data_IF_288911866795
#
_entry.id   IF_288911866795
#
_cell.length_a   1.000
_cell.length_b   1.000
_cell.length_c   1.000
_cell.angle_alpha   90.00
_cell.angle_beta   90.00
_cell.angle_gamma   90.00
#
_symmetry.space_group_name_H-M   'P 1'
#
loop_
_entity.id
_entity.type
_entity.pdbx_description
1 polymer ?
#
# COMPACT_ATOMS: atom_id res chain seq x y z
N UNK A 1 -74.68 -44.86 0.77
CA UNK A 1 -74.01 -43.82 1.61
C UNK A 1 -72.55 -44.54 1.18
N UNK A 2 -72.32 -43.48 -0.16
CA UNK A 2 -70.77 -43.28 -0.65
C UNK A 2 -69.72 -43.00 -0.15
N UNK A 3 -68.55 -43.55 0.70
CA UNK A 3 -67.53 -42.81 1.08
C UNK A 3 -66.28 -42.88 0.41
N UNK A 4 -66.02 -42.02 -0.58
CA UNK A 4 -64.91 -41.64 -1.07
C UNK A 4 -63.67 -41.14 -0.24
N UNK A 5 -62.79 -41.67 -0.35
CA UNK A 5 -61.46 -41.74 0.74
C UNK A 5 -60.13 -41.20 -0.69
N UNK A 6 -60.07 -39.57 -0.23
CA UNK A 6 -58.94 -39.14 -0.90
C UNK A 6 -57.76 -38.72 -0.75
N UNK A 7 -57.29 -39.40 -1.34
CA UNK A 7 -55.40 -39.93 -0.70
C UNK A 7 -54.99 -38.45 -1.36
N UNK A 8 -54.54 -37.64 -0.88
CA UNK A 8 -53.80 -36.44 -0.80
C UNK A 8 -52.39 -36.81 -0.67
N UNK A 9 -51.44 -36.92 -2.04
CA UNK A 9 -50.32 -36.87 -2.07
C UNK A 9 -49.62 -35.35 -1.91
N UNK A 10 -48.76 -35.30 -0.69
CA UNK A 10 -48.14 -34.34 -0.42
C UNK A 10 -46.97 -34.31 -1.06
N UNK A 11 -46.88 -33.92 -2.02
CA UNK A 11 -45.19 -33.36 -3.13
C UNK A 11 -44.38 -32.56 -2.84
N UNK A 12 -43.49 -32.55 -1.55
CA UNK A 12 -42.46 -32.12 -1.39
C UNK A 12 -42.10 -31.50 -1.92
N UNK A 13 -42.13 -30.20 -2.72
CA UNK A 13 -41.07 -29.57 -3.53
C UNK A 13 -39.83 -28.92 -2.82
N UNK A 14 -39.03 -29.90 -2.72
CA UNK A 14 -37.48 -28.90 -2.52
C UNK A 14 -37.20 -28.03 -3.54
N UNK A 15 -37.41 -26.89 -2.81
CA UNK A 15 -36.92 -25.36 -3.13
C UNK A 15 -35.03 -25.10 -2.76
N UNK A 16 -34.66 -25.80 -3.81
CA UNK A 16 -33.05 -25.45 -4.03
C UNK A 16 -32.75 -24.13 -4.15
N UNK A 17 -32.53 -23.34 -2.95
CA UNK A 17 -32.55 -21.88 -2.53
C UNK A 17 -31.31 -21.86 -3.00
N UNK A 18 -30.52 -21.35 -4.41
CA UNK A 18 -29.44 -21.18 -4.77
C UNK A 18 -29.24 -19.52 -3.90
N UNK A 19 -28.45 -20.17 -2.59
CA UNK A 19 -27.88 -18.39 -1.83
C UNK A 19 -27.06 -17.99 -3.10
N UNK A 20 -27.86 -16.60 -3.79
CA UNK A 20 -27.54 -15.71 -4.47
C UNK A 20 -25.89 -15.39 -3.08
N UNK A 21 -25.07 -15.63 -3.30
CA UNK A 21 -24.03 -14.62 -2.87
C UNK A 21 -24.09 -13.60 -3.33
N UNK A 22 -24.27 -12.47 -3.21
CA UNK A 22 -24.15 -10.72 -3.72
C UNK A 22 -22.25 -11.18 -3.79
N UNK A 23 -22.04 -10.77 -4.48
CA UNK A 23 -20.39 -10.37 -3.91
C UNK A 23 -20.40 -8.71 -3.24
N UNK A 24 -19.60 -8.77 -2.23
CA UNK A 24 -19.67 -7.87 -1.13
C UNK A 24 -18.61 -7.09 -1.20
N UNK A 25 -18.63 -5.68 -1.66
CA UNK A 25 -17.43 -4.29 -2.15
C UNK A 25 -16.83 -4.60 -0.29
N UNK A 26 -15.78 -4.77 -0.13
CA UNK A 26 -14.94 -4.21 0.89
C UNK A 26 -13.56 -3.04 1.40
N UNK A 27 -14.07 -2.50 -0.47
CA UNK A 27 -13.60 -1.13 -0.01
C UNK A 27 -13.00 -0.66 -1.73
N UNK A 28 -11.79 0.54 -1.69
CA UNK A 28 -11.03 0.87 -2.70
C UNK A 28 -11.41 2.42 -2.70
N UNK A 29 -10.45 2.69 -3.85
CA UNK A 29 -9.58 3.75 -3.92
C UNK A 29 -9.83 4.63 -5.33
N UNK A 30 -10.05 5.52 -5.82
CA UNK A 30 -9.76 6.70 -6.77
C UNK A 30 -8.66 7.77 -7.31
N UNK A 31 -7.84 7.25 -7.97
CA UNK A 31 -6.93 8.66 -8.03
C UNK A 31 -6.99 9.18 -9.77
N UNK A 32 -6.37 10.53 -9.70
CA UNK A 32 -6.71 10.60 -11.32
C UNK A 32 -5.07 11.36 -11.43
N UNK A 33 -4.62 11.94 -12.93
CA UNK A 33 -3.56 12.29 -13.29
C UNK A 33 -4.10 12.91 -14.90
N UNK A 34 -3.52 14.02 -14.74
CA UNK A 34 -3.34 14.48 -16.25
C UNK A 34 -3.10 13.57 -17.83
N UNK A 35 -3.34 13.29 -18.40
CA UNK A 35 -2.75 12.70 -19.51
C UNK A 35 -2.51 13.44 -21.01
N UNK A 36 -1.72 13.01 -21.86
CA UNK A 36 -2.19 13.68 -23.00
C UNK A 36 -2.91 14.20 -23.92
N UNK A 37 -3.48 14.98 -24.53
CA UNK A 37 -4.47 15.47 -25.78
C UNK A 37 -5.70 15.20 -25.28
N UNK A 38 -5.65 16.14 -24.02
CA UNK A 38 -6.89 16.27 -23.29
C UNK A 38 -7.53 15.52 -22.45
N UNK A 39 -7.03 14.24 -22.26
CA UNK A 39 -6.75 13.42 -21.46
C UNK A 39 -6.69 13.13 -19.91
N UNK A 40 -7.99 12.84 -19.25
CA UNK A 40 -7.28 12.08 -17.86
C UNK A 40 -7.34 10.65 -17.67
N UNK A 41 -6.29 10.46 -16.96
CA UNK A 41 -6.12 8.91 -16.68
C UNK A 41 -6.75 8.85 -14.91
N UNK A 42 -7.81 8.17 -14.92
CA UNK A 42 -8.42 7.68 -13.74
C UNK A 42 -8.00 6.64 -13.20
N UNK A 43 -7.11 6.41 -12.27
CA UNK A 43 -6.51 5.32 -11.89
C UNK A 43 -7.50 4.67 -10.16
N UNK A 44 -7.58 3.39 -10.49
CA UNK A 44 -8.99 3.32 -9.27
C UNK A 44 -7.97 1.36 -8.47
N UNK A 45 -8.05 1.36 -7.00
CA UNK A 45 -7.95 0.02 -6.96
C UNK A 45 -9.31 -0.30 -6.14
N UNK A 46 -9.72 -1.55 -6.21
CA UNK A 46 -11.06 -1.93 -5.64
C UNK A 46 -10.60 -3.17 -4.98
N UNK A 47 -11.40 -3.49 -4.05
CA UNK A 47 -11.68 -4.92 -3.17
C UNK A 47 -13.02 -5.05 -2.80
N UNK A 48 -13.20 -6.69 -3.00
CA UNK A 48 -14.23 -7.14 -3.15
C UNK A 48 -13.92 -8.75 -2.34
N UNK A 49 -15.39 -9.36 -1.68
CA UNK A 49 -15.54 -10.52 -1.36
C UNK A 49 -14.81 -11.33 -2.30
N UNK A 50 -13.56 -12.49 -1.52
CA UNK A 50 -13.12 -13.62 -2.56
C UNK A 50 -13.86 -14.75 -2.44
N UNK A 51 -14.64 -15.17 -3.80
CA UNK A 51 -15.81 -16.10 -3.90
C UNK A 51 -16.02 -16.55 -5.22
N UNK A 52 -15.85 -18.25 -5.62
CA UNK A 52 -15.38 -18.91 -6.51
C UNK A 52 -16.00 -18.28 -7.79
N UNK A 53 -17.42 -17.63 -7.65
CA UNK A 53 -18.33 -17.47 -8.45
C UNK A 53 -18.36 -16.13 -8.91
N UNK A 54 -17.83 -15.26 -7.91
CA UNK A 54 -17.68 -13.82 -8.30
C UNK A 54 -16.45 -13.01 -7.71
N UNK A 55 -15.43 -12.69 -8.57
CA UNK A 55 -14.26 -11.70 -8.12
C UNK A 55 -12.97 -12.61 -7.54
N UNK A 56 -12.91 -13.79 -7.88
CA UNK A 56 -11.77 -15.06 -7.57
C UNK A 56 -10.58 -14.09 -7.99
N UNK A 57 -9.29 -14.02 -7.35
CA UNK A 57 -8.22 -13.81 -7.29
C UNK A 57 -7.36 -14.86 -7.24
N UNK A 58 -6.53 -15.29 -7.92
CA UNK A 58 -6.00 -16.34 -7.12
C UNK A 58 -4.35 -16.69 -7.80
N UNK A 59 -3.32 -17.50 -7.30
CA UNK A 59 -1.82 -16.59 -8.05
C UNK A 59 -1.91 -16.83 -9.78
N UNK A 60 -2.92 -18.14 -10.20
CA UNK A 60 -3.01 -18.03 -12.00
C UNK A 60 -3.49 -17.27 -12.41
N UNK A 61 -4.36 -16.28 -11.61
CA UNK A 61 -5.23 -14.52 -12.12
C UNK A 61 -3.94 -13.42 -12.22
N UNK A 62 -3.27 -13.58 -10.94
CA UNK A 62 -2.14 -12.23 -10.92
C UNK A 62 -1.15 -12.72 -12.29
N UNK A 63 -0.51 -13.94 -12.52
CA UNK A 63 0.91 -14.48 -12.99
C UNK A 63 0.35 -13.94 -14.13
N UNK A 64 -1.17 -14.30 -15.22
CA UNK A 64 -1.88 -14.04 -16.19
C UNK A 64 -1.87 -13.26 -16.59
N UNK A 65 -2.43 -11.67 -15.55
CA UNK A 65 -2.43 -10.36 -15.43
C UNK A 65 -3.99 -10.43 -16.14
N UNK A 66 -4.96 -11.23 -15.80
CA UNK A 66 -5.75 -11.58 -16.22
C UNK A 66 -7.03 -10.54 -15.73
N UNK A 67 -7.61 -9.96 -16.54
CA UNK A 67 -8.76 -8.82 -16.33
C UNK A 67 -9.84 -9.49 -16.11
N UNK A 68 -10.39 -9.42 -14.80
CA UNK A 68 -11.74 -9.60 -14.33
C UNK A 68 -12.51 -8.72 -13.92
N UNK A 69 -14.02 -8.93 -14.32
CA UNK A 69 -15.13 -8.04 -13.63
C UNK A 69 -15.15 -7.32 -12.63
N UNK A 70 -15.16 -6.09 -11.89
CA UNK A 70 -15.79 -5.55 -10.64
C UNK A 70 -17.81 -5.40 -10.85
N UNK A 71 -17.98 -4.59 -9.86
CA UNK A 71 -19.49 -4.39 -9.58
C UNK A 71 -19.73 -2.66 -9.69
N UNK A 72 -20.20 -2.27 -10.78
CA UNK A 72 -20.33 -1.11 -10.75
C UNK A 72 -20.10 -0.28 -11.87
N UNK A 73 -21.08 1.00 -12.20
CA UNK A 73 -20.28 1.80 -13.37
C UNK A 73 -19.27 2.97 -12.89
N UNK A 74 -17.87 3.19 -13.81
CA UNK A 74 -17.38 4.72 -13.82
C UNK A 74 -18.55 5.76 -14.71
N UNK A 75 -18.80 6.59 -13.90
CA UNK A 75 -19.79 7.67 -14.53
C UNK A 75 -19.12 9.19 -14.20
N UNK A 76 -19.38 9.99 -14.93
CA UNK A 76 -19.54 11.64 -14.89
C UNK A 76 -20.33 12.10 -14.69
N UNK A 77 -19.78 12.80 -13.50
CA UNK A 77 -20.79 13.46 -12.24
C UNK A 77 -21.31 14.77 -12.22
N UNK A 78 -20.07 15.43 -13.00
CA UNK A 78 -19.91 16.49 -12.95
C UNK A 78 -18.88 17.03 -14.29
N UNK A 79 -18.91 18.12 -14.84
CA UNK A 79 -18.04 18.51 -16.00
C UNK A 79 -18.63 17.53 -17.56
N UNK A 80 -19.39 16.80 -17.32
CA UNK A 80 -19.78 15.51 -18.51
C UNK A 80 -20.92 15.01 -18.06
N UNK A 81 -21.16 13.81 -18.69
CA UNK A 81 -22.60 12.97 -19.17
C UNK A 81 -22.35 11.43 -19.02
N UNK A 82 -23.00 10.94 -18.23
CA UNK A 82 -23.03 9.55 -18.78
C UNK A 82 -22.58 8.48 -18.01
N UNK A 83 -22.34 7.19 -18.53
CA UNK A 83 -21.18 6.17 -18.01
C UNK A 83 -20.38 6.03 -18.88
N UNK A 84 -19.24 5.96 -18.39
CA UNK A 84 -17.87 5.83 -19.04
C UNK A 84 -17.49 4.63 -19.60
N UNK A 85 -17.24 3.62 -18.39
CA UNK A 85 -17.22 2.10 -18.28
C UNK A 85 -17.89 1.60 -16.88
N UNK A 86 -17.93 -0.37 -17.53
CA UNK A 86 -18.17 -1.00 -16.59
C UNK A 86 -16.42 -1.35 -15.88
N UNK A 87 -16.95 -1.58 -14.41
CA UNK A 87 -15.80 -1.45 -13.97
C UNK A 87 -14.79 -3.07 -14.00
N UNK A 88 -13.64 -2.84 -14.21
CA UNK A 88 -13.05 -4.45 -14.54
C UNK A 88 -11.61 -4.05 -13.73
N UNK A 89 -10.76 -4.64 -13.43
CA UNK A 89 -9.85 -4.80 -13.07
C UNK A 89 -8.62 -6.08 -12.61
N UNK A 90 -7.01 -5.76 -12.82
CA UNK A 90 -5.86 -7.17 -12.76
C UNK A 90 -6.06 -7.30 -10.95
N UNK A 91 -6.05 -8.32 -10.96
CA UNK A 91 -5.59 -8.69 -9.69
C UNK A 91 -4.34 -8.47 -9.24
N UNK A 92 -4.10 -7.56 -7.60
CA UNK A 92 -2.37 -7.69 -7.21
C UNK A 92 -2.37 -8.65 -6.62
N UNK A 93 -3.37 -8.76 -5.67
CA UNK A 93 -3.74 -10.01 -4.10
C UNK A 93 -4.91 -10.34 -3.98
N UNK A 94 -4.45 -11.18 -2.74
CA UNK A 94 -5.60 -12.34 -2.06
C UNK A 94 -5.26 -12.42 -0.70
N UNK A 95 -6.24 -12.57 0.12
CA UNK A 95 -6.28 -13.32 1.37
C UNK A 95 -7.11 -14.19 1.15
N UNK A 96 -7.01 -15.88 1.36
CA UNK A 96 -7.48 -16.94 1.17
C UNK A 96 -8.13 -16.95 3.15
N UNK A 97 -7.58 -16.08 4.09
CA UNK A 97 -7.65 -15.97 5.21
C UNK A 97 -8.94 -15.61 5.43
N UNK A 98 -8.96 -14.09 5.29
CA UNK A 98 -9.72 -13.37 5.37
C UNK A 98 -10.84 -12.74 4.20
N UNK A 99 -10.48 -13.54 3.18
CA UNK A 99 -11.60 -13.75 2.24
C UNK A 99 -11.58 -12.43 1.18
N UNK A 100 -10.94 -11.73 1.02
CA UNK A 100 -10.51 -10.98 0.02
C UNK A 100 -9.56 -10.67 -0.82
N UNK A 101 -10.47 -10.00 -2.10
CA UNK A 101 -9.34 -9.81 -3.58
C UNK A 101 -9.32 -8.47 -3.76
N UNK A 102 -8.09 -7.98 -4.11
CA UNK A 102 -7.77 -6.74 -4.61
C UNK A 102 -7.23 -6.35 -5.60
N UNK A 103 -7.66 -5.45 -6.50
CA UNK A 103 -6.55 -4.92 -7.50
C UNK A 103 -6.97 -3.92 -8.22
N UNK A 104 -5.83 -3.43 -9.57
CA UNK A 104 -6.56 -2.01 -9.54
C UNK A 104 -6.60 -1.78 -11.44
N UNK A 105 -6.67 -0.76 -11.97
CA UNK A 105 -6.82 -0.69 -13.42
C UNK A 105 -7.01 1.05 -13.45
N UNK A 106 -6.51 1.21 -14.39
CA UNK A 106 -6.63 2.72 -15.22
C UNK A 106 -7.33 3.05 -16.42
N UNK A 107 -8.06 3.77 -16.73
CA UNK A 107 -9.03 4.43 -17.71
C UNK A 107 -8.22 5.89 -18.05
N UNK A 108 -8.41 5.87 -19.94
CA UNK A 108 -8.23 7.47 -19.86
C UNK A 108 -9.48 7.87 -20.74
N UNK A 109 -10.04 8.75 -20.56
CA UNK A 109 -10.53 9.43 -20.65
C UNK A 109 -10.68 10.72 -21.15
N UNK A 110 -11.31 10.85 -22.99
CA UNK A 110 -11.17 12.25 -23.70
C UNK A 110 -12.22 13.36 -22.89
N UNK A 111 -11.71 14.12 -22.32
CA UNK A 111 -12.54 15.25 -21.70
C UNK A 111 -13.40 15.94 -22.45
N UNK A 112 -14.77 16.55 -22.52
CA UNK A 112 -15.12 16.92 -23.13
C UNK A 112 -14.56 18.30 -22.44
N UNK A 113 -15.58 19.64 -23.32
CA UNK A 113 -15.44 21.40 -22.61
C UNK A 113 -16.13 21.12 -21.62
N UNK A 114 -15.08 21.80 -20.11
CA UNK A 114 -16.05 22.52 -19.67
C UNK A 114 -15.77 23.48 -18.77
N UNK A 115 -17.00 24.77 -18.54
CA UNK A 115 -16.72 25.89 -18.27
C UNK A 115 -15.58 26.11 -17.37
N UNK A 116 -15.86 25.65 -16.39
CA UNK A 116 -14.51 25.71 -14.75
C UNK A 116 -13.85 24.90 -14.85
N UNK A 117 -13.22 23.69 -15.93
CA UNK A 117 -12.46 22.87 -16.30
C UNK A 117 -12.87 22.21 -14.65
N UNK A 118 -13.50 21.59 -13.94
CA UNK A 118 -14.09 21.09 -12.90
C UNK A 118 -14.59 20.00 -13.40
N UNK A 119 -14.07 18.57 -12.80
CA UNK A 119 -14.70 17.32 -13.42
C UNK A 119 -15.29 16.75 -12.01
N UNK A 120 -15.84 15.54 -11.93
CA UNK A 120 -16.54 14.67 -10.89
C UNK A 120 -16.41 13.24 -11.80
N UNK A 121 -16.14 12.60 -11.04
CA UNK A 121 -15.97 11.21 -11.81
C UNK A 121 -16.13 10.37 -10.52
N UNK A 122 -17.37 9.14 -10.30
CA UNK A 122 -17.02 8.08 -9.45
C UNK A 122 -17.97 6.60 -9.98
N UNK A 123 -17.84 5.61 -9.32
CA UNK A 123 -18.10 4.18 -9.13
C UNK A 123 -19.28 4.45 -8.14
N UNK A 124 -20.36 3.75 -8.56
CA UNK A 124 -21.39 3.22 -7.86
C UNK A 124 -22.17 2.07 -8.05
N UNK A 125 -22.46 1.25 -6.67
CA UNK A 125 -22.87 -0.02 -6.98
C UNK A 125 -23.41 -0.11 -5.16
N UNK A 126 -23.90 -1.80 -5.60
CA UNK A 126 -24.25 -1.97 -4.49
C UNK A 126 -23.35 -3.11 -4.19
N UNK A 127 -22.87 -4.53 -3.09
CA UNK A 127 -23.94 -3.99 -1.92
C UNK A 127 -22.42 -3.89 -0.81
N UNK A 128 -22.04 -3.31 0.06
CA UNK A 128 -21.68 -3.53 1.43
C UNK A 128 -22.08 -4.68 1.90
N UNK A 129 -20.78 -5.48 2.41
CA UNK A 129 -20.90 -6.60 3.68
C UNK A 129 -22.32 -5.78 4.85
N UNK A 130 -22.71 -7.11 5.29
CA UNK A 130 -22.96 -6.26 6.64
C UNK A 130 -22.70 -6.15 7.72
N UNK A 131 -22.54 -4.58 7.97
CA UNK A 131 -22.25 -4.06 8.63
C UNK A 131 -23.44 -3.15 10.10
N UNK A 132 -22.29 -3.02 11.18
CA UNK A 132 -23.47 -2.58 12.53
C UNK A 132 -23.90 -0.92 12.20
N UNK A 133 -23.05 -0.53 11.00
CA UNK A 133 -24.26 0.84 10.67
C UNK A 133 -24.25 1.55 9.56
N UNK A 134 -24.76 1.72 9.00
CA UNK A 134 -24.97 2.04 7.29
C UNK A 134 -24.71 0.87 6.23
N UNK A 135 -24.40 0.72 5.18
CA UNK A 135 -24.32 -0.30 4.31
C UNK A 135 -25.24 -0.03 3.18
N UNK A 136 -25.22 -1.38 2.49
CA UNK A 136 -26.57 -1.28 1.69
C UNK A 136 -25.52 -0.58 -0.02
N UNK A 137 -25.61 0.75 -0.07
CA UNK A 137 -24.89 1.09 -1.55
C UNK A 137 -23.32 1.85 -0.87
N UNK A 138 -22.64 1.76 -2.24
CA UNK A 138 -21.39 2.19 -1.59
C UNK A 138 -20.95 3.51 -2.89
N UNK A 139 -20.29 4.34 -2.73
CA UNK A 139 -20.22 5.52 -3.52
C UNK A 139 -18.63 5.96 -4.22
N UNK A 140 -17.52 6.03 -4.42
CA UNK A 140 -16.57 6.55 -4.53
C UNK A 140 -16.66 7.72 -5.40
N UNK A 141 -16.54 9.01 -5.02
CA UNK A 141 -16.77 10.04 -5.51
C UNK A 141 -15.14 10.95 -5.80
N UNK A 142 -14.85 10.62 -7.06
CA UNK A 142 -13.81 12.03 -6.81
C UNK A 142 -13.49 13.53 -7.48
N UNK A 143 -13.07 14.40 -6.88
CA UNK A 143 -13.44 15.81 -7.71
C UNK A 143 -11.52 16.29 -8.43
N UNK A 144 -11.50 16.47 -9.56
CA UNK A 144 -10.81 17.29 -10.56
C UNK A 144 -10.49 18.24 -11.01
N UNK A 145 -9.71 19.30 -10.56
CA UNK A 145 -9.89 20.21 -10.76
C UNK A 145 -8.37 20.62 -11.72
N UNK A 146 -9.19 20.98 -13.38
CA UNK A 146 -7.90 20.58 -14.32
C UNK A 146 -7.04 22.04 -14.47
N UNK A 147 -7.71 23.03 -13.88
CA UNK A 147 -6.77 24.42 -13.93
C UNK A 147 -5.40 24.34 -13.87
N UNK A 148 -4.71 24.96 -14.87
CA UNK A 148 -2.96 24.81 -14.25
C UNK A 148 -2.87 25.35 -12.60
N UNK A 149 -1.88 25.02 -12.13
CA UNK A 149 -1.66 25.39 -10.96
C UNK A 149 -0.71 26.86 -11.17
N UNK A 150 -0.64 27.34 -10.22
CA UNK A 150 -0.32 29.02 -10.36
C UNK A 150 1.45 28.64 -10.81
N UNK A 151 2.11 28.27 -8.85
CA UNK A 151 3.32 27.67 -9.02
C UNK A 151 4.15 26.91 -10.26
N UNK A 152 3.28 25.82 -10.70
CA UNK A 152 3.87 24.80 -11.19
C UNK A 152 3.48 25.27 -13.17
N UNK A 153 2.95 25.75 -13.47
CA UNK A 153 2.09 26.07 -14.81
C UNK A 153 1.37 25.09 -15.08
N UNK A 154 1.60 23.56 -14.44
CA UNK A 154 1.16 22.59 -14.80
C UNK A 154 -0.37 22.10 -14.28
N UNK A 155 -0.95 20.91 -14.85
CA UNK A 155 -2.26 20.44 -14.04
C UNK A 155 -1.66 19.58 -13.27
N UNK A 156 -2.40 19.45 -11.54
CA UNK A 156 -2.21 18.69 -10.83
C UNK A 156 -2.50 17.11 -10.86
N UNK A 157 -1.63 16.17 -9.76
CA UNK A 157 -1.80 15.16 -9.91
C UNK A 157 -2.32 14.57 -8.49
N UNK A 158 -3.66 13.87 -8.30
CA UNK A 158 -4.21 13.57 -7.07
C UNK A 158 -3.36 12.68 -6.56
N UNK A 159 -3.26 12.85 -4.70
CA UNK A 159 -2.70 11.70 -3.95
C UNK A 159 -2.57 10.35 -4.56
N UNK A 160 -2.17 9.02 -4.58
CA UNK A 160 -2.57 8.00 -4.21
C UNK A 160 -2.46 7.28 -2.94
N UNK A 161 -3.41 6.39 -2.94
CA UNK A 161 -3.11 5.29 -1.76
C UNK A 161 -3.50 3.87 -1.86
N UNK A 162 -2.91 3.11 -0.61
CA UNK A 162 -3.01 1.61 -1.21
C UNK A 162 -3.32 0.91 0.34
N UNK A 163 -4.51 1.51 1.19
CA UNK A 163 -5.05 0.54 2.19
C UNK A 163 -4.69 -0.63 1.82
N UNK A 164 -4.91 -1.31 3.60
CA UNK A 164 -5.25 -2.67 3.30
C UNK A 164 -6.97 -2.81 3.08
N UNK A 165 -7.81 -3.64 2.59
CA UNK A 165 -9.34 -4.25 2.19
C UNK A 165 -10.19 -4.58 4.01
N UNK A 166 -9.39 -4.45 4.80
CA UNK A 166 -9.81 -4.83 6.13
C UNK A 166 -8.63 -4.68 7.20
N UNK A 167 -9.10 -3.72 8.05
CA UNK A 167 -7.86 -3.51 9.33
C UNK A 167 -8.97 -4.10 10.45
N UNK A 168 -8.23 -4.49 11.32
CA UNK A 168 -8.97 -5.19 12.52
C UNK A 168 -8.45 -4.98 13.80
N UNK A 169 -9.62 -4.44 14.97
CA UNK A 169 -9.71 -4.00 16.21
C UNK A 169 -10.23 -5.57 16.76
N UNK A 170 -9.15 -5.73 17.90
CA UNK A 170 -9.46 -6.35 19.50
C UNK A 170 -10.42 -5.39 20.03
N UNK A 171 -11.76 -6.18 20.22
CA UNK A 171 -12.29 -5.38 21.51
C UNK A 171 -11.79 -4.77 22.79
N UNK A 172 -12.08 -3.85 23.07
CA UNK A 172 -11.26 -3.03 24.49
C UNK A 172 -9.44 -2.56 24.41
N UNK A 173 -9.37 -2.68 23.42
CA UNK A 173 -8.22 -1.63 22.91
C UNK A 173 -8.05 -0.24 22.02
N UNK A 174 -6.99 0.21 22.13
CA UNK A 174 -6.43 1.78 21.32
C UNK A 174 -6.05 1.33 19.85
N UNK A 175 -6.31 2.00 19.17
CA UNK A 175 -6.02 1.76 17.81
C UNK A 175 -5.68 3.42 17.34
N UNK A 176 -4.40 3.10 16.36
CA UNK A 176 -3.82 4.48 15.50
C UNK A 176 -3.31 3.88 14.37
N UNK A 177 -4.55 4.44 13.48
CA UNK A 177 -4.33 3.85 11.83
C UNK A 177 -3.99 5.50 10.61
N UNK A 178 -2.60 5.02 10.65
CA UNK A 178 -2.22 6.01 9.53
C UNK A 178 -2.86 5.63 7.96
N UNK A 179 -3.33 6.86 7.58
CA UNK A 179 -3.90 6.57 6.15
C UNK A 179 -2.43 6.71 5.56
N UNK A 180 -2.30 5.82 4.85
CA UNK A 180 -1.02 5.71 3.61
C UNK A 180 -1.56 6.65 2.54
N UNK A 181 -0.87 7.64 1.70
CA UNK A 181 -0.66 8.74 0.94
C UNK A 181 0.67 8.95 0.19
N UNK A 182 0.91 9.15 -0.57
CA UNK A 182 1.55 9.71 -1.46
C UNK A 182 1.73 10.71 -2.27
N UNK A 183 2.42 11.47 -2.61
CA UNK A 183 1.70 13.00 -3.48
C UNK A 183 2.64 12.87 -4.36
N UNK A 184 2.50 13.26 -5.77
CA UNK A 184 3.57 13.20 -6.85
C UNK A 184 4.41 14.84 -7.06
N UNK A 185 3.30 15.69 -6.41
CA UNK A 185 3.79 17.20 -6.67
C UNK A 185 3.82 18.05 -5.53
N UNK A 186 4.34 17.72 -4.27
CA UNK A 186 4.89 18.43 -3.02
C UNK A 186 3.82 18.72 -2.28
N UNK A 187 2.66 18.40 -2.45
CA UNK A 187 1.02 19.29 -2.04
C UNK A 187 0.96 18.51 -0.70
N UNK A 188 0.23 19.51 -0.07
CA UNK A 188 -0.06 19.41 1.44
C UNK A 188 -1.34 18.13 1.80
N UNK A 189 -1.32 17.60 2.31
CA UNK A 189 -2.11 16.31 2.09
C UNK A 189 -3.37 17.01 3.75
N UNK A 190 -4.11 16.62 3.25
CA UNK A 190 -5.31 16.83 4.21
C UNK A 190 -6.50 15.46 3.84
N UNK A 191 -7.05 14.87 5.29
CA UNK A 191 -8.23 13.76 5.09
C UNK A 191 -9.61 14.58 5.71
N UNK A 192 -10.06 14.37 5.20
CA UNK A 192 -11.14 13.82 5.81
C UNK A 192 -12.57 13.19 5.65
N UNK A 193 -13.40 12.83 6.69
CA UNK A 193 -14.72 12.09 6.52
C UNK A 193 -15.41 12.67 4.99
N UNK A 194 -15.55 11.51 4.34
CA UNK A 194 -16.94 11.70 3.25
C UNK A 194 -17.90 12.37 3.82
N UNK A 195 -18.93 12.92 2.40
CA UNK A 195 -20.39 13.40 3.06
C UNK A 195 -20.99 13.03 2.11
N UNK A 196 -22.37 13.11 2.78
CA UNK A 196 -23.34 12.99 1.94
C UNK A 196 -24.42 14.19 1.18
N UNK A 197 -24.29 15.40 1.88
CA UNK A 197 -24.52 16.57 1.50
C UNK A 197 -23.34 17.40 0.86
N UNK A 198 -23.12 18.58 0.17
CA UNK A 198 -23.84 18.58 -0.78
C UNK A 198 -24.11 17.07 -1.97
N UNK A 199 -22.89 16.41 -2.31
CA UNK A 199 -22.63 15.65 -3.04
C UNK A 199 -22.09 14.18 -2.56
N UNK A 200 -23.49 13.36 -2.50
CA UNK A 200 -22.84 12.00 -2.42
C UNK A 200 -21.21 11.37 -2.42
N UNK A 201 -20.61 11.13 -1.54
CA UNK A 201 -19.30 10.38 -1.58
C UNK A 201 -19.19 9.66 -0.96
N UNK A 202 -19.94 8.55 -0.26
CA UNK A 202 -19.72 7.47 0.51
C UNK A 202 -21.30 6.56 0.38
N UNK A 203 -22.09 6.75 -0.43
CA UNK A 203 -23.30 5.68 -0.73
C UNK A 203 -24.00 5.95 0.85
N UNK A 204 -24.01 4.62 1.32
CA UNK A 204 -24.83 4.32 2.95
C UNK A 204 -23.81 4.63 4.18
N UNK A 205 -22.26 4.81 3.94
CA UNK A 205 -21.24 4.39 4.76
C UNK A 205 -20.58 5.79 5.81
N UNK A 206 -21.40 6.84 4.61
CA UNK A 206 -20.97 8.29 5.38
C UNK A 206 -20.72 8.45 7.43
N UNK A 207 -19.35 8.54 7.91
CA UNK A 207 -19.11 8.18 8.97
C UNK A 207 -19.51 7.40 10.15
N UNK A 208 -19.64 5.76 9.11
CA UNK A 208 -20.03 5.02 9.90
C UNK A 208 -19.34 4.35 10.95
N UNK A 209 -17.94 4.77 11.22
CA UNK A 209 -17.06 4.39 12.07
C UNK A 209 -17.26 4.87 13.70
N UNK A 210 -18.87 4.64 14.60
CA UNK A 210 -19.08 5.69 15.57
C UNK A 210 -18.04 5.95 16.71
N UNK A 211 -17.34 6.76 17.23
CA UNK A 211 -16.89 7.13 18.24
C UNK A 211 -15.34 6.86 17.39
N UNK A 212 -15.00 7.65 16.34
CA UNK A 212 -13.75 7.27 16.02
C UNK A 212 -13.41 8.83 16.14
N UNK A 213 -11.91 9.44 15.75
CA UNK A 213 -11.19 10.40 15.39
C UNK A 213 -10.51 10.82 14.28
N UNK A 214 -10.26 11.16 13.53
CA UNK A 214 -9.28 11.44 12.59
C UNK A 214 -8.88 13.24 12.67
N UNK A 215 -7.20 13.00 12.56
CA UNK A 215 -6.68 13.73 12.76
C UNK A 215 -6.38 14.26 11.17
N UNK A 216 -7.47 15.18 10.93
CA UNK A 216 -7.64 15.35 9.54
C UNK A 216 -5.90 16.19 9.07
N UNK A 217 -5.52 16.49 9.91
CA UNK A 217 -3.84 17.51 9.00
C UNK A 217 -2.82 16.23 9.01
N UNK A 218 -2.81 14.81 9.87
CA UNK A 218 -1.71 13.96 9.99
C UNK A 218 -2.38 12.55 9.33
N UNK A 219 -4.14 13.09 8.75
CA UNK A 219 -4.48 11.69 8.02
C UNK A 219 -4.28 10.51 9.30
N UNK A 220 -4.87 10.83 10.01
CA UNK A 220 -4.53 9.35 11.54
C UNK A 220 -5.70 9.19 12.08
N UNK A 221 -6.38 8.03 11.78
CA UNK A 221 -7.14 7.87 12.45
C UNK A 221 -7.23 7.21 13.77
N UNK A 222 -7.89 7.23 14.51
CA UNK A 222 -7.58 7.18 15.87
C UNK A 222 -9.16 6.13 16.86
N UNK A 223 -9.37 5.21 17.41
CA UNK A 223 -10.38 4.48 17.40
C UNK A 223 -10.23 3.82 19.09
N UNK A 224 -11.01 3.84 20.12
CA UNK A 224 -10.94 3.00 20.87
C UNK A 224 -11.83 2.21 20.77
N UNK A 225 -11.96 0.56 20.80
CA UNK A 225 -12.49 -0.40 20.25
C UNK A 225 -13.67 -0.52 20.95
N UNK A 226 -14.05 0.06 21.91
CA UNK A 226 -14.84 -0.31 22.81
C UNK A 226 -16.69 -0.19 22.33
N UNK A 227 -16.95 0.24 20.64
CA UNK A 227 -18.28 0.09 20.40
C UNK A 227 -18.59 -0.68 20.45
N UNK A 228 -20.10 -1.57 19.68
CA UNK A 228 -20.25 -3.52 19.33
C UNK A 228 -19.55 -3.46 18.23
N UNK A 229 -19.33 -4.90 18.76
CA UNK A 229 -18.69 -6.21 17.84
C UNK A 229 -19.80 -6.26 16.33
N UNK A 230 -18.13 -5.89 15.01
CA UNK A 230 -18.95 -6.11 13.44
C UNK A 230 -18.12 -5.89 12.72
N UNK A 231 -18.49 -5.39 11.49
CA UNK A 231 -17.91 -4.76 11.18
C UNK A 231 -18.42 -3.23 10.59
N UNK A 232 -17.81 -2.54 10.22
CA UNK A 232 -17.48 -1.03 10.16
C UNK A 232 -16.94 -0.56 8.53
N UNK A 233 -17.43 -0.10 7.74
CA UNK A 233 -16.87 0.76 7.26
C UNK A 233 -16.45 2.38 7.12
N UNK A 234 -15.34 2.65 6.37
CA UNK A 234 -14.22 3.81 6.94
C UNK A 234 -14.77 4.40 5.09
N UNK A 235 -15.42 5.82 5.33
CA UNK A 235 -15.17 6.38 3.83
C UNK A 235 -14.41 7.57 4.17
N UNK A 236 -13.18 7.81 3.48
CA UNK A 236 -12.84 9.20 3.54
C UNK A 236 -12.63 10.00 1.88
N UNK A 237 -12.26 11.35 1.96
CA UNK A 237 -11.76 12.14 1.12
C UNK A 237 -10.43 12.20 1.58
N UNK A 238 -9.14 11.75 0.25
CA UNK A 238 -8.19 12.31 0.91
C UNK A 238 -7.84 13.43 0.02
N UNK A 239 -7.24 14.89 0.21
CA UNK A 239 -7.28 16.01 -0.34
C UNK A 239 -5.73 16.92 -0.35
N UNK A 240 -5.20 17.42 -1.54
CA UNK A 240 -4.08 17.99 -1.97
C UNK A 240 -4.53 19.51 -1.95
N UNK A 241 -3.56 20.18 -1.27
CA UNK A 241 -3.72 21.38 -1.68
C UNK A 241 -1.84 22.23 -1.59
N UNK A 242 -2.63 22.96 -2.40
CA UNK A 242 -1.12 23.74 -2.85
C UNK A 242 -0.01 24.50 -1.88
N UNK A 243 -0.71 24.87 -0.98
CA UNK A 243 -0.21 25.46 0.63
C UNK A 243 -1.22 24.94 1.65
N UNK A 244 -0.65 24.83 2.77
CA UNK A 244 -1.13 24.59 4.37
C UNK A 244 -2.25 25.55 4.40
N UNK A 245 -2.23 26.94 3.96
CA UNK A 245 -2.97 28.45 4.51
C UNK A 245 -4.63 27.94 3.42
N UNK A 246 -4.43 26.76 2.22
CA UNK A 246 -5.90 26.81 0.91
C UNK A 246 -6.57 26.10 1.76
N UNK A 247 -7.84 27.21 1.30
CA UNK A 247 -9.32 26.11 2.03
C UNK A 247 -9.94 25.46 0.70
N UNK A 248 -9.43 25.72 -0.39
CA UNK A 248 -10.06 25.00 -1.80
C UNK A 248 -8.88 23.54 -2.27
N UNK A 249 -9.14 22.96 -2.08
CA UNK A 249 -8.22 20.97 -2.71
C UNK A 249 -8.31 21.59 -3.90
N UNK A 250 -7.16 21.52 -4.65
CA UNK A 250 -6.81 20.87 -5.88
C UNK A 250 -7.63 19.24 -6.45
N UNK A 251 -7.20 18.52 -5.87
CA UNK A 251 -8.10 16.95 -5.61
C UNK A 251 -9.00 16.63 -4.54
N UNK A 252 -9.69 15.97 -4.48
CA UNK A 252 -10.24 15.29 -3.44
C UNK A 252 -10.44 14.25 -4.17
N UNK A 253 -10.16 12.65 -3.43
CA UNK A 253 -10.09 11.21 -3.64
C UNK A 253 -10.87 10.64 -2.51
N UNK A 254 -11.78 9.98 -3.09
CA UNK A 254 -12.12 8.30 -2.34
C UNK A 254 -11.35 7.38 -1.72
N UNK A 255 -11.35 7.12 -0.38
CA UNK A 255 -10.47 6.12 -0.21
C UNK A 255 -12.03 5.07 0.75
N UNK A 256 -12.24 4.23 0.82
CA UNK A 256 -13.16 3.27 1.76
C UNK A 256 -12.08 1.90 2.01
N UNK A 257 -12.89 1.60 3.32
CA UNK A 257 -12.09 0.41 3.58
C UNK A 257 -13.17 -0.43 4.96
N UNK A 258 -12.72 -1.54 5.05
CA UNK A 258 -13.76 -1.88 6.07
C UNK A 258 -13.23 -2.25 7.13
N UNK A 259 -12.77 -1.81 8.60
CA UNK A 259 -12.49 -2.42 9.68
C UNK A 259 -13.83 -3.31 10.64
N UNK A 260 -13.22 -4.49 11.39
CA UNK A 260 -13.74 -5.02 12.18
C UNK A 260 -13.50 -5.57 13.31
N UNK A 261 -14.34 -5.36 14.18
CA UNK A 261 -14.25 -4.75 15.83
C UNK A 261 -14.22 -6.21 16.57
N UNK A 262 -13.76 -7.33 16.88
CA UNK A 262 -13.84 -8.44 17.02
C UNK A 262 -13.08 -8.89 18.43
N UNK A 263 -13.63 -10.13 19.44
CA UNK A 263 -12.73 -10.30 20.80
C UNK A 263 -11.86 -11.45 20.41
N UNK A 264 -10.81 -10.85 21.31
CA UNK A 264 -9.88 -11.68 21.07
C UNK A 264 -9.58 -12.26 22.49
N UNK A 265 -8.79 -13.83 22.60
CA UNK A 265 -8.46 -14.06 23.96
C UNK A 265 -6.94 -13.84 24.26
N UNK A 266 -6.25 -13.09 23.21
CA UNK A 266 -5.19 -12.59 23.29
C UNK A 266 -5.27 -10.99 23.84
N UNK A 267 -4.00 -10.82 24.42
CA UNK A 267 -3.71 -9.09 25.30
C UNK A 267 -3.24 -8.47 23.81
N UNK A 268 -4.29 -6.64 24.04
CA UNK A 268 -3.93 -5.85 23.03
C UNK A 268 -2.56 -5.70 22.56
N UNK A 269 -1.20 -6.05 23.43
CA UNK A 269 0.07 -6.33 23.16
C UNK A 269 0.48 -7.55 22.62
N UNK A 270 -0.42 -8.77 22.43
CA UNK A 270 -0.08 -9.82 21.23
C UNK A 270 -0.16 -9.68 19.69
N UNK A 271 0.02 -8.60 19.66
CA UNK A 271 -0.48 -8.27 18.30
C UNK A 271 0.81 -9.04 17.68
N UNK A 272 1.15 -9.06 15.95
CA UNK A 272 2.29 -9.21 15.05
C UNK A 272 2.79 -7.83 15.60
N UNK A 273 4.18 -8.01 15.06
CA UNK A 273 5.12 -6.86 15.20
C UNK A 273 5.92 -7.02 13.53
N UNK A 274 5.88 -6.18 13.04
CA UNK A 274 7.22 -6.05 11.76
C UNK A 274 8.30 -5.34 12.32
N UNK A 275 9.21 -6.30 12.49
CA UNK A 275 10.65 -5.66 13.03
C UNK A 275 11.29 -4.84 12.28
N UNK A 276 12.81 -4.40 12.06
CA UNK A 276 13.07 -3.48 11.14
C UNK A 276 13.29 -4.11 9.94
N UNK A 277 12.44 -3.66 8.78
CA UNK A 277 12.76 -4.48 7.47
C UNK A 277 13.64 -3.58 6.64
N UNK A 278 13.86 -3.86 5.63
CA UNK A 278 14.56 -2.46 4.73
C UNK A 278 13.31 -1.96 4.00
N UNK A 279 11.79 -2.19 3.73
CA UNK A 279 10.80 -1.39 3.79
C UNK A 279 10.11 -0.88 4.66
N UNK A 280 10.47 0.37 5.38
CA UNK A 280 10.05 0.66 6.32
C UNK A 280 8.87 1.75 6.14
N UNK A 281 8.05 2.03 7.05
CA UNK A 281 6.76 2.97 6.75
C UNK A 281 6.99 4.47 6.26
N UNK A 282 6.97 4.96 5.35
CA UNK A 282 6.86 5.97 5.03
C UNK A 282 8.32 6.09 3.74
N UNK A 283 8.54 5.03 4.09
CA UNK A 283 10.19 4.94 3.07
C UNK A 283 9.97 5.15 1.73
N UNK A 284 10.70 5.79 1.00
CA UNK A 284 10.76 5.83 -0.61
C UNK A 284 11.96 4.98 -1.36
N UNK A 285 11.31 3.83 -2.09
CA UNK A 285 12.54 3.21 -3.27
C UNK A 285 12.40 3.44 -4.70
N UNK A 286 13.38 4.40 -5.47
CA UNK A 286 13.25 4.23 -6.65
C UNK A 286 13.98 3.02 -7.40
N UNK A 287 13.14 2.83 -8.17
CA UNK A 287 13.47 1.35 -9.01
C UNK A 287 13.25 1.59 -10.53
N UNK A 288 14.41 1.90 -11.09
CA UNK A 288 14.96 2.31 -12.85
C UNK A 288 13.77 0.55 -13.51
N UNK A 289 13.20 0.81 -14.46
CA UNK A 289 12.53 0.02 -15.50
C UNK A 289 13.20 -0.81 -15.91
N UNK A 290 12.42 -1.75 -16.09
CA UNK A 290 13.25 -3.23 -15.88
C UNK A 290 14.20 -3.82 -15.31
N UNK A 291 14.40 -2.99 -13.98
CA UNK A 291 15.11 -3.99 -13.23
C UNK A 291 14.20 -4.58 -12.28
N UNK A 292 15.03 -5.71 -11.29
CA UNK A 292 14.42 -6.55 -10.56
C UNK A 292 14.50 -5.53 -8.97
N UNK A 293 13.13 -5.45 -8.50
CA UNK A 293 13.12 -5.00 -7.75
C UNK A 293 12.90 -6.54 -5.93
N UNK A 294 13.81 -6.66 -5.49
CA UNK A 294 13.34 -8.25 -4.53
C UNK A 294 13.96 -7.89 -3.01
N UNK A 295 12.65 -7.95 -1.95
CA UNK A 295 13.24 -7.69 -0.87
C UNK A 295 12.47 -9.24 0.17
N UNK A 296 12.82 -9.09 1.31
CA UNK A 296 12.26 -10.33 2.18
C UNK A 296 11.30 -9.28 3.33
N UNK A 297 10.45 -9.31 3.89
CA UNK A 297 9.14 -8.90 4.36
C UNK A 297 9.29 -10.25 5.80
N UNK A 298 9.86 -9.21 6.77
CA UNK A 298 9.64 -10.26 8.38
C UNK A 298 8.99 -9.49 9.08
N UNK A 299 8.49 -10.67 9.78
CA UNK A 299 7.15 -10.26 10.66
C UNK A 299 7.21 -11.50 11.59
N UNK A 300 7.05 -11.09 13.32
CA UNK A 300 7.48 -11.72 14.36
C UNK A 300 6.32 -11.82 15.43
N UNK A 301 6.09 -12.75 15.59
CA UNK A 301 4.37 -12.72 16.27
C UNK A 301 4.87 -12.59 17.42
N UNK A 302 3.77 -11.84 18.34
CA UNK A 302 3.63 -11.01 19.62
C UNK A 302 3.33 -11.90 20.93
N UNK A 303 3.28 -13.40 21.17
CA UNK A 303 3.07 -13.90 22.06
C UNK A 303 3.98 -15.33 21.51
N UNK A 304 4.34 -16.30 22.92
CA UNK A 304 5.19 -17.16 22.56
C UNK A 304 4.32 -18.46 21.99
N UNK A 305 3.27 -18.77 22.37
CA UNK A 305 2.23 -19.47 21.44
C UNK A 305 1.59 -19.00 19.87
N UNK A 306 2.04 -17.90 19.48
CA UNK A 306 1.34 -17.33 18.49
C UNK A 306 2.16 -17.59 17.40
N UNK A 307 1.25 -17.45 16.37
CA UNK A 307 2.42 -17.56 15.11
C UNK A 307 1.66 -16.86 13.65
N UNK A 308 2.73 -16.26 12.81
CA UNK A 308 2.46 -15.72 11.90
C UNK A 308 1.93 -16.57 10.91
N UNK A 309 0.23 -16.67 10.12
CA UNK A 309 -0.15 -17.32 9.05
C UNK A 309 -0.33 -16.75 7.82
N UNK A 310 -0.24 -15.12 7.95
CA UNK A 310 -0.18 -14.20 6.68
C UNK A 310 0.72 -13.31 7.06
N UNK A 311 1.27 -12.94 5.63
CA UNK A 311 1.99 -11.64 5.45
C UNK A 311 0.97 -11.07 4.30
N UNK A 312 -0.12 -10.10 4.55
CA UNK A 312 -0.80 -9.58 3.45
C UNK A 312 -0.64 -8.27 2.95
N UNK A 313 -0.52 -8.55 1.13
CA UNK A 313 -0.21 -7.22 0.93
C UNK A 313 -1.38 -6.61 0.22
N UNK A 314 -1.00 -5.21 -0.44
CA UNK A 314 -1.24 -4.12 -0.78
C UNK A 314 -0.47 -4.00 -2.27
N UNK A 315 -0.47 -4.45 -3.52
CA UNK A 315 0.94 -4.11 -4.19
C UNK A 315 0.51 -3.65 -5.34
N UNK A 316 1.55 -2.85 -6.08
CA UNK A 316 1.58 -2.70 -7.70
C UNK A 316 1.33 -3.84 -8.59
N UNK A 317 0.69 -3.71 -9.50
CA UNK A 317 0.56 -4.93 -10.81
C UNK A 317 2.17 -5.66 -10.82
N UNK A 318 2.10 -6.79 -11.50
CA UNK A 318 2.99 -7.59 -11.70
C UNK A 318 3.95 -7.60 -10.22
N UNK A 319 3.91 -7.44 -8.96
CA UNK A 319 4.48 -7.52 -7.77
C UNK A 319 4.06 -9.49 -8.15
N UNK A 320 5.22 -9.84 -7.37
CA UNK A 320 4.88 -11.56 -7.21
C UNK A 320 5.54 -11.62 -5.32
N UNK A 321 4.91 -12.44 -5.30
CA UNK A 321 4.57 -12.56 -3.08
C UNK A 321 4.88 -14.31 -3.04
N UNK A 322 6.07 -14.54 -2.22
CA UNK A 322 6.22 -16.18 -2.29
C UNK A 322 5.00 -16.81 -1.21
N UNK A 323 5.67 -18.01 -0.77
CA UNK A 323 4.73 -18.07 0.24
C UNK A 323 5.21 -18.25 1.36
N UNK A 324 4.38 -18.18 2.43
CA UNK A 324 4.92 -17.78 3.85
C UNK A 324 5.71 -18.76 4.59
N UNK A 325 6.98 -18.15 5.04
CA UNK A 325 8.41 -19.71 5.55
C UNK A 325 8.50 -18.99 6.74
N UNK A 326 8.96 -20.25 7.76
CA UNK A 326 9.46 -19.72 9.25
C UNK A 326 10.73 -19.59 9.09
N UNK A 327 11.61 -18.21 9.72
CA UNK A 327 12.38 -17.97 9.99
C UNK A 327 13.55 -18.81 11.06
N UNK A 328 13.56 -19.79 10.31
CA UNK A 328 13.88 -21.53 11.30
C UNK A 328 15.05 -20.97 12.50
N UNK A 329 15.63 -20.12 12.67
CA UNK A 329 16.73 -19.36 13.87
C UNK A 329 15.92 -19.34 15.09
N UNK A 330 14.78 -18.40 14.96
CA UNK A 330 14.15 -17.43 15.49
C UNK A 330 12.86 -17.71 16.68
N UNK A 331 11.86 -19.18 15.81
CA UNK A 331 11.15 -20.17 16.89
C UNK A 331 9.69 -18.66 16.39
N UNK A 332 10.00 -17.56 16.10
CA UNK A 332 8.53 -16.84 16.44
C UNK A 332 8.60 -15.88 14.71
N UNK A 333 9.37 -15.82 14.05
CA UNK A 333 9.38 -14.92 12.87
C UNK A 333 9.16 -15.61 11.69
N UNK A 334 8.66 -15.01 10.73
CA UNK A 334 8.15 -15.65 9.57
C UNK A 334 8.31 -14.42 8.31
N UNK A 335 8.73 -14.69 7.80
CA UNK A 335 9.20 -14.05 5.99
C UNK A 335 8.51 -14.53 4.94
N UNK A 336 7.98 -13.58 4.14
CA UNK A 336 7.56 -13.62 2.52
C UNK A 336 9.04 -12.74 1.72
N UNK A 337 8.85 -12.98 0.41
CA UNK A 337 9.71 -12.36 -0.33
C UNK A 337 9.27 -12.05 -1.37
N UNK A 338 8.97 -10.48 -1.55
CA UNK A 338 8.39 -9.70 -2.67
C UNK A 338 9.60 -9.74 -3.44
N UNK A 339 8.84 -9.79 -4.91
CA UNK A 339 9.76 -9.91 -6.67
C UNK A 339 8.76 -8.74 -7.90
N UNK A 340 9.57 -8.02 -7.73
CA UNK A 340 9.19 -6.62 -8.61
C UNK A 340 9.70 -5.85 -10.08
N UNK A 341 9.43 -6.27 -11.37
CA UNK A 341 9.93 -5.74 -12.54
C UNK A 341 9.32 -4.73 -12.92
N UNK A 342 8.87 -3.36 -12.92
CA UNK A 342 7.97 -2.21 -13.22
C UNK A 342 8.77 -2.26 -14.59
N UNK A 343 7.26 -2.29 -15.82
CA UNK A 343 7.64 -2.08 -17.24
C UNK A 343 7.37 -0.14 -17.49
N UNK A 344 7.80 0.26 -18.56
CA UNK A 344 7.85 1.52 -18.94
C UNK A 344 6.22 2.05 -18.76
N UNK A 345 5.38 1.23 -19.05
CA UNK A 345 3.60 1.85 -18.26
C UNK A 345 3.75 2.30 -16.80
N UNK A 346 4.25 1.52 -16.20
CA UNK A 346 4.13 1.62 -14.37
C UNK A 346 5.36 3.03 -14.31
N UNK A 347 5.56 3.58 -15.11
CA UNK A 347 6.89 5.07 -15.11
C UNK A 347 6.15 6.08 -13.95
N UNK A 348 6.24 6.24 -12.92
CA UNK A 348 5.51 7.11 -11.82
C UNK A 348 5.65 6.47 -10.56
N UNK A 349 4.55 7.10 -9.63
CA UNK A 349 4.91 6.81 -8.23
C UNK A 349 3.72 5.56 -8.00
N UNK A 350 4.04 4.38 -6.97
CA UNK A 350 2.99 3.33 -6.55
C UNK A 350 3.30 3.33 -5.00
N UNK A 351 2.45 2.71 -4.52
CA UNK A 351 2.34 1.94 -2.81
C UNK A 351 2.15 0.89 -3.48
N UNK A 352 3.15 0.58 -1.90
CA UNK A 352 3.04 -0.92 -1.48
C UNK A 352 3.20 -0.82 -0.22
N UNK A 353 2.09 -1.51 0.53
CA UNK A 353 2.06 -1.71 1.87
C UNK A 353 2.03 -3.20 2.30
N UNK A 354 1.82 -3.43 3.58
CA UNK A 354 1.99 -5.04 3.81
C UNK A 354 1.24 -4.72 5.98
N UNK A 355 0.96 -6.02 6.12
CA UNK A 355 0.47 -6.37 7.52
C UNK A 355 0.88 -8.09 7.44
N UNK A 356 0.91 -7.26 9.00
CA UNK A 356 1.55 -9.49 9.56
C UNK A 356 -0.36 -9.86 10.07
N UNK A 357 -0.53 -10.99 9.87
CA UNK A 357 -1.79 -11.72 10.63
C UNK A 357 -1.37 -12.96 11.34
N UNK A 358 -1.42 -12.59 12.34
CA UNK A 358 -1.35 -14.31 13.38
C UNK A 358 -2.58 -15.11 13.04
N UNK A 359 -2.48 -16.91 14.21
CA UNK A 359 -3.08 -17.64 14.21
C UNK A 359 -4.80 -17.59 15.02
N UNK A 360 -4.44 -16.12 15.27
CA UNK A 360 -5.77 -15.53 16.43
C UNK A 360 -6.23 -14.72 15.68
N UNK A 361 -5.86 -13.76 14.16
CA UNK A 361 -6.91 -12.82 13.96
C UNK A 361 -6.25 -11.98 14.12
N UNK A 362 -5.37 -11.11 14.94
CA UNK A 362 -4.22 -10.18 15.31
C UNK A 362 -3.72 -9.80 13.79
N UNK A 363 -3.53 -8.55 13.71
CA UNK A 363 -2.96 -7.82 12.44
C UNK A 363 -1.69 -6.97 13.66
N UNK A 364 -0.51 -6.56 12.69
CA UNK A 364 0.40 -5.54 12.90
C UNK A 364 -0.54 -4.14 12.73
N UNK A 365 0.38 -3.14 13.06
CA UNK A 365 0.36 -1.93 12.29
C UNK A 365 0.86 -2.28 10.90
N UNK A 366 0.09 -1.16 9.80
CA UNK A 366 0.56 -1.30 8.57
C UNK A 366 1.70 -0.68 8.48
N UNK A 367 2.60 -1.03 7.31
CA UNK A 367 3.71 -0.61 7.28
C UNK A 367 3.80 0.11 5.39
N UNK A 368 3.70 0.86 4.82
CA UNK A 368 3.61 1.16 3.68
C UNK A 368 5.12 1.92 3.11
N UNK A 369 5.43 1.73 1.83
CA UNK A 369 6.79 2.35 1.18
C UNK A 369 6.12 3.08 -0.27
N UNK A 370 6.35 3.89 -0.50
CA UNK A 370 6.55 4.98 -2.03
C UNK A 370 7.79 4.11 -2.60
N UNK A 371 7.14 3.38 -3.82
CA UNK A 371 8.03 2.77 -4.91
C UNK A 371 7.84 3.83 -6.23
N UNK A 372 9.17 4.15 -6.20
CA UNK A 372 9.15 5.35 -7.70
C UNK A 372 9.86 4.90 -9.08
N UNK A 373 9.41 4.55 -10.51
CA UNK A 373 9.50 4.14 -10.97
C UNK A 373 9.95 5.00 -11.89
N UNK A 374 11.33 5.23 -12.29
CA UNK A 374 11.49 6.51 -13.48
C UNK A 374 12.45 5.20 -14.75
N UNK A 375 12.80 6.19 -16.25
CA UNK A 375 13.17 5.41 -16.92
C UNK A 375 14.63 6.25 -17.05
N UNK A 376 15.37 6.53 -15.95
CA UNK A 376 16.67 7.04 -15.75
C UNK A 376 17.48 5.16 -15.72
N UNK A 377 17.84 4.88 -17.39
CA UNK A 377 19.16 4.18 -17.72
C UNK A 377 20.31 5.47 -16.71
N UNK A 378 20.55 4.67 -15.72
CA UNK A 378 22.01 5.01 -15.15
C UNK A 378 22.97 5.29 -16.46
N UNK A 379 22.88 5.94 -17.51
CA UNK A 379 23.89 6.66 -18.75
C UNK A 379 25.15 6.35 -17.35
N UNK A 380 25.92 5.49 -17.82
CA UNK A 380 27.57 5.18 -17.48
C UNK A 380 27.74 6.63 -18.10
N UNK A 381 28.02 7.51 -17.57
CA UNK A 381 29.04 8.72 -17.67
C UNK A 381 30.07 8.39 -18.39
N UNK A 382 30.40 8.45 -19.29
CA UNK A 382 31.04 8.62 -20.68
C UNK A 382 31.77 9.64 -20.25
N UNK A 383 32.72 9.65 -19.11
CA UNK A 383 34.07 10.59 -18.74
C UNK A 383 34.57 11.45 -19.65
N UNK A 384 33.55 13.02 -20.11
CA UNK A 384 34.66 13.40 -21.14
C UNK A 384 34.78 14.66 -19.90
N UNK A 385 36.40 14.74 -19.80
CA UNK A 385 36.58 15.86 -18.96
C UNK A 385 36.68 17.44 -19.39
N UNK A 386 35.51 18.27 -18.96
CA UNK A 386 36.40 19.60 -19.35
C UNK A 386 35.24 20.49 -18.51
N UNK A 387 35.40 21.70 -17.28
CA UNK A 387 35.07 22.90 -17.14
C UNK A 387 33.83 22.55 -15.87
N UNK A 388 33.80 22.75 -14.99
CA UNK A 388 33.92 23.85 -13.41
C UNK A 388 32.58 24.59 -13.63
N UNK A 389 31.21 24.82 -12.30
CA UNK A 389 32.16 24.82 -10.95
C UNK A 389 30.50 25.03 -10.67
N UNK A 390 29.99 23.99 -9.17
CA UNK A 390 30.63 24.03 -7.70
C UNK A 390 29.22 24.95 -6.86
N UNK A 391 28.37 24.38 -6.02
CA UNK A 391 28.59 24.92 -4.86
C UNK A 391 28.98 23.40 -3.86
N UNK A 392 29.49 23.66 -3.19
CA UNK A 392 30.09 22.67 -2.17
C UNK A 392 29.67 22.34 -1.08
N UNK A 393 29.43 21.32 -0.56
CA UNK A 393 28.92 20.80 0.54
C UNK A 393 29.51 18.84 0.65
N UNK A 394 31.12 19.14 1.31
CA UNK A 394 32.03 18.00 1.38
C UNK A 394 32.73 16.84 0.65
N UNK A 395 33.54 17.28 -0.11
CA UNK A 395 33.95 16.18 -1.21
C UNK A 395 34.69 14.61 -1.01
N UNK A 396 34.70 14.66 0.08
CA UNK A 396 35.21 13.78 0.85
C UNK A 396 34.77 11.92 0.38
N UNK A 397 33.58 11.89 0.27
CA UNK A 397 32.46 10.79 0.22
C UNK A 397 32.27 10.65 -1.39
N UNK A 398 32.56 10.63 -2.47
CA UNK A 398 32.10 10.20 -3.60
C UNK A 398 32.15 8.94 -3.85
N UNK A 399 31.49 8.11 -4.05
CA UNK A 399 30.66 6.83 -4.47
C UNK A 399 31.89 5.53 -3.92
N UNK A 400 30.63 4.61 -3.31
CA UNK A 400 31.49 3.32 -3.30
C UNK A 400 31.65 2.67 -4.51
N UNK A 401 32.85 2.45 -4.94
CA UNK A 401 33.47 1.57 -5.92
C UNK A 401 32.56 -0.27 -6.00
N UNK A 402 31.51 -0.16 -6.51
CA UNK A 402 31.01 -1.38 -7.23
C UNK A 402 31.07 -2.84 -6.27
N UNK A 403 30.02 -2.83 -5.93
CA UNK A 403 29.01 -4.17 -5.08
C UNK A 403 30.74 -5.24 -5.27
N UNK A 404 30.92 -5.64 -6.62
CA UNK A 404 32.25 -6.81 -6.64
C UNK A 404 33.44 -5.99 -5.97
N UNK A 405 33.93 -5.16 -5.87
CA UNK A 405 35.12 -5.01 -5.18
C UNK A 405 34.76 -5.24 -3.62
N UNK A 406 33.78 -4.64 -3.23
CA UNK A 406 33.72 -4.55 -1.75
C UNK A 406 33.65 -6.33 -1.26
N UNK A 407 32.96 -7.13 -2.78
CA UNK A 407 33.15 -8.49 -2.40
C UNK A 407 34.57 -9.27 -2.19
N UNK A 408 34.84 -8.88 -3.27
CA UNK A 408 36.73 -9.66 -3.33
C UNK A 408 37.06 -8.80 -1.83
N UNK A 409 37.10 -7.84 -1.68
CA UNK A 409 37.78 -7.48 -0.24
C UNK A 409 37.30 -8.23 0.90
N UNK A 410 35.93 -8.67 0.87
CA UNK A 410 35.88 -9.46 2.10
C UNK A 410 36.22 -11.08 2.01
N UNK A 411 36.19 -11.18 0.70
CA UNK A 411 36.47 -12.69 0.61
C UNK A 411 37.83 -13.21 1.06
N UNK A 412 38.67 -12.02 0.79
CA UNK A 412 40.21 -12.31 1.07
C UNK A 412 40.14 -11.75 2.22
N UNK A 413 39.70 -11.36 2.81
CA UNK A 413 39.85 -11.32 4.43
C UNK A 413 39.10 -11.81 5.35
N UNK A 414 37.69 -13.07 5.09
CA UNK A 414 37.28 -13.84 5.89
C UNK A 414 38.48 -14.64 5.32
N UNK A 415 39.12 -15.19 4.60
CA UNK A 415 40.46 -16.11 4.20
C UNK A 415 42.00 -15.86 5.20
N UNK A 416 41.82 -14.39 5.26
CA UNK A 416 42.81 -14.45 6.19
C UNK A 416 43.19 -15.16 7.66
N UNK A 417 44.38 -15.23 7.99
CA UNK A 417 45.07 -15.89 9.67
C UNK A 417 45.02 -14.73 10.58
N UNK A 418 44.68 -14.01 11.54
CA UNK A 418 43.21 -14.89 11.76
C UNK A 418 42.47 -13.80 10.81
N UNK A 419 41.54 -13.98 10.53
CA UNK A 419 39.91 -13.87 9.58
C UNK A 419 39.20 -12.34 10.30
N UNK A 420 39.26 -11.36 9.42
CA UNK A 420 38.85 -10.23 9.54
C UNK A 420 37.62 -10.18 9.17
N UNK A 421 36.46 -9.59 9.73
CA UNK A 421 34.94 -9.54 9.55
C UNK A 421 34.38 -8.17 9.38
N UNK A 422 35.68 -7.06 9.88
CA UNK A 422 35.38 -5.57 10.05
C UNK A 422 36.55 -4.89 9.09
N UNK A 423 36.43 -4.39 8.01
CA UNK A 423 37.54 -3.79 7.22
C UNK A 423 37.03 -1.72 6.98
N UNK A 424 37.91 -1.29 6.82
CA UNK A 424 37.67 0.48 6.74
C UNK A 424 37.53 0.09 5.07
N UNK A 425 36.16 1.53 4.85
CA UNK A 425 35.64 2.07 4.27
C UNK A 425 36.64 2.96 3.57
N UNK A 426 36.75 3.38 2.02
CA UNK A 426 37.03 4.60 1.91
C UNK A 426 35.75 5.67 2.12
N UNK A 427 35.26 6.11 3.13
CA UNK A 427 34.37 7.05 3.96
C UNK A 427 34.81 7.00 5.46
N UNK A 428 35.27 7.81 6.05
CA UNK A 428 35.52 7.46 7.59
C UNK A 428 34.65 7.32 8.16
N UNK A 429 33.33 7.92 7.95
CA UNK A 429 32.24 7.97 8.42
C UNK A 429 31.29 6.58 8.47
N UNK A 430 31.90 5.38 7.68
CA UNK A 430 31.64 4.02 7.29
C UNK A 430 32.35 2.85 7.42
N UNK A 431 32.18 1.61 7.93
CA UNK A 431 33.26 0.41 7.75
C UNK A 431 32.37 -0.71 6.57
N UNK A 432 33.18 -1.44 6.47
CA UNK A 432 32.36 -2.73 5.82
C UNK A 432 32.41 -3.66 6.54
N UNK A 433 31.59 -4.47 6.94
CA UNK A 433 31.35 -5.67 7.37
C UNK A 433 30.89 -6.72 6.71
N UNK A 434 31.81 -7.55 6.91
CA UNK A 434 31.91 -9.04 5.84
C UNK A 434 31.43 -10.09 6.81
N UNK A 435 30.89 -11.25 6.05
CA UNK A 435 30.18 -12.07 6.93
C UNK A 435 30.80 -13.34 6.65
N UNK A 436 30.86 -14.32 7.16
CA UNK A 436 31.58 -16.32 6.69
C UNK A 436 31.57 -16.40 5.69
N UNK A 437 30.52 -16.04 4.52
CA UNK A 437 30.21 -16.21 3.20
C UNK A 437 31.40 -15.45 2.14
N UNK A 438 32.21 -14.29 2.90
CA UNK A 438 32.74 -13.28 2.10
C UNK A 438 31.97 -12.16 1.25
N UNK A 439 30.80 -11.84 2.37
CA UNK A 439 29.57 -11.20 1.94
C UNK A 439 29.71 -10.01 2.25
N UNK A 440 30.26 -8.76 1.34
CA UNK A 440 30.66 -7.03 2.85
C UNK A 440 29.48 -6.31 2.41
N UNK A 441 28.78 -5.77 3.39
CA UNK A 441 27.51 -5.04 3.32
C UNK A 441 28.82 -3.56 4.00
N UNK A 442 28.01 -2.29 3.46
CA UNK A 442 28.70 -0.83 3.84
C UNK A 442 27.64 -0.78 5.47
N UNK A 443 28.06 -0.12 6.12
CA UNK A 443 27.92 0.21 7.82
C UNK A 443 28.31 1.34 8.02
N UNK A 444 27.13 2.19 8.32
CA UNK A 444 27.23 3.89 8.96
C UNK A 444 27.86 3.47 10.38
N UNK A 445 28.62 4.52 10.90
CA UNK A 445 28.77 4.76 12.31
C UNK A 445 28.03 5.69 12.46
N UNK A 446 28.00 5.91 13.71
CA UNK A 446 26.96 6.87 14.61
C UNK A 446 27.39 8.39 14.05
N UNK A 447 26.85 9.50 14.15
CA UNK A 447 26.69 11.16 13.84
C UNK A 447 27.93 11.16 14.58
N UNK A 448 29.06 12.06 14.56
CA UNK A 448 29.89 12.48 15.48
C UNK A 448 31.75 11.73 15.57
N UNK A 449 31.09 10.13 14.94
CA UNK A 449 32.11 9.26 14.91
C UNK A 449 32.74 8.40 13.78
N UNK A 450 33.89 8.11 13.84
CA UNK A 450 34.82 7.33 12.24
C UNK A 450 34.77 6.47 12.76
N UNK A 451 35.25 5.37 11.80
CA UNK A 451 35.50 4.15 11.82
C UNK A 451 37.53 4.05 12.30
N UNK A 452 37.64 3.22 13.14
CA UNK A 452 38.90 3.05 13.61
C UNK A 452 39.12 1.22 13.52
N UNK A 453 39.91 1.51 12.15
CA UNK A 453 40.48 -0.05 11.72
C UNK A 453 41.47 -0.77 12.80
N UNK A 454 41.78 -0.34 14.10
CA UNK A 454 43.04 -0.65 15.02
C UNK A 454 41.76 -1.30 15.92
N UNK A 455 41.04 -0.60 16.25
CA UNK A 455 39.86 -1.18 17.27
C UNK A 455 38.63 -1.74 16.78
N UNK A 456 38.59 -1.71 15.94
CA UNK A 456 37.11 -2.39 15.20
C UNK A 456 35.65 -2.42 15.75
N UNK A 457 35.82 -0.53 15.73
CA UNK A 457 34.87 0.23 16.09
C UNK A 457 34.75 1.63 15.39
N UNK A 458 33.37 2.27 15.84
CA UNK A 458 33.32 3.80 15.55
C UNK A 458 33.99 4.51 16.69
N UNK A 459 34.63 5.46 16.65
CA UNK A 459 35.01 6.05 17.64
C UNK A 459 34.99 7.31 17.71
N UNK A 460 35.20 8.59 18.13
CA UNK A 460 35.33 9.78 18.27
C UNK A 460 36.19 10.54 16.71
N UNK A 461 36.19 11.38 15.95
CA UNK A 461 36.85 11.78 14.87
C UNK A 461 37.67 12.52 15.65
N UNK A 462 38.43 12.07 14.93
CA UNK A 462 40.52 12.45 15.49
C UNK A 462 41.00 11.90 16.78
N UNK A 463 40.33 10.68 17.72
CA UNK A 463 40.57 9.46 18.35
C UNK A 463 41.39 8.46 17.63
N UNK A 464 41.24 8.23 16.72
CA UNK A 464 41.91 6.90 15.19
C UNK A 464 43.54 7.00 15.25
N UNK A 465 43.85 8.63 15.76
CA UNK A 465 45.14 9.55 15.00
C UNK A 465 46.52 8.86 16.57
N UNK A 466 46.71 7.88 16.35
CA UNK A 466 48.31 7.62 17.82
C UNK A 466 49.07 6.30 16.62
#
# INVERSE_FOLDING_TARGET
MMYISSKYWFTCIILYFHVVESSHFRGGFISWKPAENNQIEINYRVAFQRSTYNHMCDENIIDNGTLISGEGTLQCLKGCMGSITTMSYYCTDFSDTEKWTTGTNSIKYNLPTSSDNLYQFGFTSCCWITLVEGGSTWMMRTTADLNKRKDTGKINSSPISAMQPIVRFNYGCDYTLKIPVSDDDGDVIRCRWSTKTPNDECGGVCQALNGSHLDESSCVLSYNATSSLGWYAVALQIEDFQKSSDTVPLSSVPLQFLVVVARSSESCASRPILPPNIITDGSIHHIPVNTIFNESIVARSGGEKLRVTAIDTVSPIGMIKSELFPYETSGREWFVTVTWKPTKNQIGTHLFCFTAVDNMGQSSDQTCATLVVDDHVVSQVTENPESDAVIVLNPSCSAFKTPEKVRNKCIEAVAAVPPLFYLESSCPSHFIQCNELGVGYIMPCAPGTEWCQQKLTCDRVGSCKS
#
